data_IF_496082238193
#
_entry.id   IF_496082238193
#
_cell.length_a   1.000
_cell.length_b   1.000
_cell.length_c   1.000
_cell.angle_alpha   90.00
_cell.angle_beta   90.00
_cell.angle_gamma   90.00
#
_symmetry.space_group_name_H-M   'P 1'
#
loop_
_entity.id
_entity.type
_entity.pdbx_description
1 polymer ?
#
# COMPACT_ATOMS: atom_id res chain seq x y z
N UNK A 1 -33.54 1.29 2.19
CA UNK A 1 -32.21 1.54 3.03
C UNK A 1 -31.32 2.35 2.02
N UNK A 2 -30.84 3.46 2.38
CA UNK A 2 -30.16 4.54 1.91
C UNK A 2 -28.81 4.38 1.49
N UNK A 3 -28.15 4.14 0.44
CA UNK A 3 -27.40 3.27 -0.05
C UNK A 3 -25.79 4.20 0.69
N UNK A 4 -24.95 3.69 1.25
CA UNK A 4 -23.76 4.47 1.65
C UNK A 4 -22.86 5.60 0.71
N UNK A 5 -22.60 6.60 1.24
CA UNK A 5 -21.89 7.43 0.36
C UNK A 5 -20.50 6.35 -0.68
N UNK A 6 -20.29 5.44 0.36
CA UNK A 6 -18.86 4.82 -0.36
C UNK A 6 -19.17 3.67 -1.43
N UNK A 7 -20.43 3.13 -1.17
CA UNK A 7 -20.98 2.14 -1.77
C UNK A 7 -21.17 2.77 -3.56
N UNK A 8 -21.89 4.03 -3.36
CA UNK A 8 -22.31 5.45 -4.36
C UNK A 8 -21.19 5.33 -5.63
N UNK A 9 -19.87 5.42 -4.80
CA UNK A 9 -18.52 5.43 -5.54
C UNK A 9 -18.26 4.45 -6.26
N UNK A 10 -18.53 3.59 -5.50
CA UNK A 10 -18.31 1.68 -5.76
C UNK A 10 -18.94 1.17 -7.34
N UNK A 11 -20.40 1.58 -7.13
CA UNK A 11 -21.39 1.33 -8.18
C UNK A 11 -20.90 2.11 -9.71
N UNK A 12 -20.52 3.31 -8.91
CA UNK A 12 -19.93 4.44 -10.09
C UNK A 12 -19.08 3.44 -10.88
N UNK A 13 -17.79 3.50 -10.14
CA UNK A 13 -16.77 2.22 -10.71
C UNK A 13 -17.45 0.93 -11.40
N UNK A 14 -18.10 0.47 -11.01
CA UNK A 14 -18.59 -1.19 -11.32
C UNK A 14 -19.38 -0.26 -12.26
N UNK A 15 -20.16 0.46 -12.67
CA UNK A 15 -20.74 1.17 -13.98
C UNK A 15 -19.44 1.36 -14.99
N UNK A 16 -18.62 1.89 -14.63
CA UNK A 16 -17.52 2.08 -15.80
C UNK A 16 -16.90 1.03 -15.93
N UNK A 17 -16.02 0.67 -15.10
CA UNK A 17 -14.65 0.11 -15.38
C UNK A 17 -15.15 -1.43 -15.63
N UNK A 18 -16.43 -2.07 -14.53
CA UNK A 18 -16.80 -2.94 -14.40
C UNK A 18 -15.77 -3.87 -13.29
N UNK A 19 -15.42 -3.13 -11.98
CA UNK A 19 -14.39 -3.55 -11.04
C UNK A 19 -14.46 -4.60 -10.10
N UNK A 20 -14.02 -5.46 -10.68
CA UNK A 20 -14.07 -7.02 -9.90
C UNK A 20 -14.67 -6.84 -8.19
N UNK A 21 -15.04 -7.65 -7.50
CA UNK A 21 -15.14 -7.66 -5.94
C UNK A 21 -13.53 -7.15 -5.68
N UNK A 22 -12.85 -8.29 -6.33
CA UNK A 22 -11.25 -8.23 -5.87
C UNK A 22 -10.76 -7.13 -6.12
N UNK A 23 -11.28 -6.28 -6.89
CA UNK A 23 -10.68 -4.39 -7.31
C UNK A 23 -11.50 -3.80 -6.53
N UNK A 24 -12.72 -3.80 -6.14
CA UNK A 24 -13.35 -2.46 -5.40
C UNK A 24 -13.13 -2.30 -3.84
N UNK A 25 -11.50 -2.79 -3.14
CA UNK A 25 -10.95 -2.05 -1.94
C UNK A 25 -10.22 -1.27 -2.39
N UNK A 26 -9.49 -1.70 -3.89
CA UNK A 26 -8.64 0.14 -4.01
C UNK A 26 -9.09 1.07 -3.82
N UNK A 27 -10.44 1.51 -4.37
CA UNK A 27 -11.51 2.91 -3.95
C UNK A 27 -11.57 2.80 -3.03
N UNK A 28 -11.79 2.37 -1.80
CA UNK A 28 -11.78 2.28 -0.44
C UNK A 28 -10.72 2.92 -0.08
N UNK A 29 -9.59 1.97 -0.23
CA UNK A 29 -8.15 1.92 0.20
C UNK A 29 -7.58 3.50 -0.18
N UNK A 30 -7.97 3.75 -1.48
CA UNK A 30 -7.47 5.49 -1.70
C UNK A 30 -8.03 6.42 -1.20
N UNK A 31 -9.49 6.21 -0.96
CA UNK A 31 -10.04 6.94 -0.01
C UNK A 31 -9.62 7.39 1.01
N UNK A 32 -9.22 6.23 1.74
CA UNK A 32 -9.23 5.84 3.50
C UNK A 32 -8.39 6.45 3.62
N UNK A 33 -6.68 6.52 2.53
CA UNK A 33 -5.97 6.90 2.87
C UNK A 33 -5.63 8.19 2.79
N UNK A 34 -6.88 9.25 1.44
CA UNK A 34 -6.45 10.19 1.58
C UNK A 34 -7.07 11.23 2.81
N UNK A 35 -8.02 10.90 3.47
CA UNK A 35 -9.18 10.53 4.61
C UNK A 35 -8.67 10.97 5.66
N UNK A 36 -7.45 9.51 5.76
CA UNK A 36 -6.59 9.24 6.81
C UNK A 36 -5.94 10.56 7.14
N UNK A 37 -4.98 10.67 5.94
CA UNK A 37 -3.73 11.64 6.21
C UNK A 37 -4.67 13.28 5.96
N UNK A 38 -5.86 13.74 5.80
CA UNK A 38 -6.29 14.85 6.05
C UNK A 38 -6.67 15.07 7.21
N UNK A 39 -7.47 14.36 8.17
CA UNK A 39 -8.08 14.46 9.46
C UNK A 39 -7.43 14.51 10.71
N UNK A 40 -6.40 13.91 10.64
CA UNK A 40 -5.30 13.45 12.04
C UNK A 40 -3.96 14.74 11.94
N UNK A 41 -3.81 14.82 13.35
CA UNK A 41 -2.55 15.66 13.74
C UNK A 41 -1.40 14.38 13.61
N UNK A 42 -1.04 13.60 12.34
CA UNK A 42 -0.24 12.20 12.20
C UNK A 42 0.77 12.36 12.56
N UNK A 43 1.41 11.86 13.28
CA UNK A 43 2.66 12.05 13.75
C UNK A 43 3.70 10.82 12.43
N UNK A 44 2.99 10.14 11.76
CA UNK A 44 3.54 8.75 10.99
C UNK A 44 2.01 9.11 10.35
N UNK A 45 2.11 9.52 8.62
CA UNK A 45 1.64 9.54 7.85
C UNK A 45 1.36 8.23 7.05
N UNK A 46 0.09 8.39 5.99
CA UNK A 46 0.22 6.65 5.47
C UNK A 46 0.42 7.31 4.01
N UNK A 47 1.21 6.05 3.81
CA UNK A 47 2.06 6.58 2.29
C UNK A 47 1.70 5.55 1.53
N UNK A 48 1.10 5.18 0.35
CA UNK A 48 0.09 3.74 -0.06
C UNK A 48 0.69 3.70 -1.80
N UNK A 49 0.47 2.32 -1.94
CA UNK A 49 0.56 1.98 -3.38
C UNK A 49 -0.61 1.79 -3.94
N UNK A 50 -0.63 1.72 -5.24
CA UNK A 50 -2.29 0.83 -6.08
C UNK A 50 -1.13 0.24 -7.03
N UNK A 51 -0.82 -1.39 -6.91
CA UNK A 51 -0.29 -1.77 -7.81
C UNK A 51 -1.04 -2.70 -8.67
N UNK A 52 -0.64 -2.92 -9.73
CA UNK A 52 -1.57 -3.36 -10.63
C UNK A 52 -0.64 -3.61 -12.01
N UNK A 53 -1.04 -4.36 -13.03
CA UNK A 53 -0.71 -4.29 -14.22
C UNK A 53 -1.19 -2.80 -15.11
N UNK A 54 -0.17 -2.80 -16.19
CA UNK A 54 -0.64 -1.54 -17.06
C UNK A 54 -2.14 -1.33 -17.49
N UNK A 55 -2.85 -0.33 -17.30
CA UNK A 55 -4.10 0.13 -18.02
C UNK A 55 -5.53 -0.97 -16.71
N UNK A 56 -5.08 -1.11 -15.68
CA UNK A 56 -5.88 -1.87 -14.64
C UNK A 56 -6.83 -0.73 -14.20
N UNK A 57 -6.89 0.41 -14.05
CA UNK A 57 -7.98 1.17 -13.78
C UNK A 57 -7.21 1.95 -12.87
N UNK A 58 -5.55 1.56 -12.34
CA UNK A 58 -5.32 2.88 -10.88
C UNK A 58 -5.47 4.53 -11.28
N UNK A 59 -4.79 4.71 -12.12
CA UNK A 59 -4.75 6.23 -12.52
C UNK A 59 -6.59 6.62 -12.40
N UNK A 60 -7.34 5.70 -13.02
CA UNK A 60 -8.51 6.33 -12.68
C UNK A 60 -9.41 6.28 -11.26
N UNK A 61 -8.81 5.52 -10.49
CA UNK A 61 -9.22 5.31 -8.79
C UNK A 61 -8.41 6.84 -8.63
N UNK A 62 -7.15 7.22 -8.84
CA UNK A 62 -6.35 8.11 -7.85
C UNK A 62 -6.84 9.37 -8.85
N UNK A 63 -7.20 9.82 -9.75
CA UNK A 63 -8.00 10.98 -10.58
C UNK A 63 -9.31 11.41 -10.34
N UNK A 64 -9.97 10.54 -9.28
CA UNK A 64 -11.50 10.97 -8.68
C UNK A 64 -10.77 12.17 -7.54
N UNK A 65 -9.96 12.07 -6.81
CA UNK A 65 -9.56 13.15 -5.59
C UNK A 65 -8.71 14.15 -6.51
N UNK A 66 -8.16 13.83 -7.96
CA UNK A 66 -6.89 15.12 -8.12
C UNK A 66 -7.49 16.87 -8.02
N UNK A 67 -8.75 17.27 -7.76
CA UNK A 67 -9.22 18.44 -7.95
C UNK A 67 -9.27 18.99 -6.05
N UNK A 68 -9.63 17.72 -5.54
CA UNK A 68 -9.83 17.88 -4.60
C UNK A 68 -8.78 18.42 -3.13
N UNK A 69 -9.02 19.03 -2.21
CA UNK A 69 -7.91 20.21 -1.41
C UNK A 69 -7.26 19.45 -0.42
N UNK A 70 -8.10 17.73 0.05
CA UNK A 70 -7.00 16.48 0.54
C UNK A 70 -5.90 16.27 -0.38
N UNK A 71 -5.73 16.75 -1.59
CA UNK A 71 -4.73 15.84 -2.61
C UNK A 71 -3.93 16.87 -2.83
N UNK A 72 -2.69 16.35 -3.80
CA UNK A 72 -1.81 17.38 -4.77
C UNK A 72 -1.40 16.55 -5.63
N UNK A 73 -1.73 16.59 -6.73
CA UNK A 73 -1.60 15.55 -7.83
C UNK A 73 -0.38 16.34 -8.71
N UNK A 74 0.10 15.41 -9.13
CA UNK A 74 1.66 15.81 -9.83
C UNK A 74 1.55 14.03 -10.63
N UNK A 75 2.03 14.50 -11.79
CA UNK A 75 2.40 13.47 -12.96
C UNK A 75 3.70 13.01 -12.67
N UNK A 76 4.75 13.82 -12.64
CA UNK A 76 6.17 13.38 -12.21
C UNK A 76 6.96 14.01 -10.94
N UNK A 77 7.55 13.42 -9.99
CA UNK A 77 8.65 13.85 -9.31
C UNK A 77 9.74 13.45 -9.45
N UNK A 78 10.66 14.76 -8.77
CA UNK A 78 12.35 14.88 -9.06
C UNK A 78 12.60 14.82 -7.84
N UNK A 79 14.22 14.67 -7.66
CA UNK A 79 14.26 15.03 -6.23
C UNK A 79 14.41 16.47 -5.44
N UNK A 80 14.41 17.25 -6.33
CA UNK A 80 14.25 18.61 -6.18
C UNK A 80 12.77 19.44 -6.14
N UNK A 81 11.99 18.81 -6.60
CA UNK A 81 10.69 19.41 -6.43
C UNK A 81 10.03 19.35 -5.03
N UNK A 82 10.49 18.47 -4.37
CA UNK A 82 9.84 18.79 -3.04
C UNK A 82 10.75 19.95 -2.16
N UNK A 83 11.69 19.86 -2.00
CA UNK A 83 12.69 20.67 -1.78
C UNK A 83 13.70 21.32 -2.45
N UNK A 84 13.48 22.89 -3.58
CA UNK A 84 14.02 23.37 -4.40
C UNK A 84 15.41 24.20 -3.44
N UNK A 85 16.14 24.29 -3.92
CA UNK A 85 17.63 25.33 -3.82
C UNK A 85 17.62 26.25 -4.86
N UNK A 86 17.04 26.59 -5.55
CA UNK A 86 16.75 27.61 -6.66
C UNK A 86 15.36 28.86 -5.54
N UNK A 87 16.19 30.23 -6.38
CA UNK A 87 14.95 31.13 -6.19
C UNK A 87 14.25 31.37 -7.44
N UNK A 88 13.24 31.64 -7.43
CA UNK A 88 12.72 32.32 -8.50
C UNK A 88 13.44 33.73 -9.30
N UNK A 89 13.73 33.72 -10.62
CA UNK A 89 14.25 34.77 -10.74
C UNK A 89 13.19 36.05 -11.35
N UNK A 90 11.50 35.29 -11.28
CA UNK A 90 10.25 36.16 -11.37
C UNK A 90 10.51 36.60 -9.94
N UNK A 91 10.42 35.98 -9.10
CA UNK A 91 9.75 36.86 -7.70
C UNK A 91 11.18 35.79 -6.64
N UNK A 92 11.94 36.57 -6.39
CA UNK A 92 13.43 36.04 -5.67
C UNK A 92 12.39 35.33 -3.92
N UNK A 93 11.07 35.70 -3.77
CA UNK A 93 11.06 35.69 -2.28
C UNK A 93 9.34 34.19 -2.79
N UNK A 94 9.31 34.11 -3.89
CA UNK A 94 8.81 32.86 -4.32
C UNK A 94 9.45 31.65 -3.84
N UNK A 95 8.56 30.37 -3.17
CA UNK A 95 9.35 29.30 -2.62
C UNK A 95 8.90 28.85 -3.76
N UNK A 96 9.61 27.48 -4.43
CA UNK A 96 9.22 26.95 -5.72
C UNK A 96 8.98 25.49 -5.26
N UNK A 97 9.20 25.32 -4.01
CA UNK A 97 9.31 23.70 -3.69
C UNK A 97 7.77 23.27 -3.35
N UNK A 98 7.30 22.35 -3.47
CA UNK A 98 6.29 21.32 -3.23
C UNK A 98 5.44 21.29 -1.93
N UNK A 99 6.51 21.46 -0.97
CA UNK A 99 6.55 21.06 0.69
C UNK A 99 5.34 21.70 1.16
N UNK A 100 5.32 23.31 1.00
CA UNK A 100 4.72 24.61 1.33
C UNK A 100 3.04 24.01 1.08
N UNK A 101 2.61 23.18 -0.52
CA UNK A 101 1.15 23.24 -0.36
C UNK A 101 1.07 21.72 -0.33
N UNK A 102 1.79 20.49 0.81
CA UNK A 102 1.70 19.34 1.25
C UNK A 102 0.93 19.09 2.35
N UNK A 103 1.34 20.14 3.88
CA UNK A 103 0.36 20.21 4.78
C UNK A 103 -0.48 19.40 4.44
N UNK A 104 -1.08 18.45 5.68
CA UNK A 104 -1.79 17.71 5.66
C UNK A 104 -3.01 16.86 4.42
N UNK A 105 -1.93 16.85 3.58
CA UNK A 105 -2.49 16.80 1.90
C UNK A 105 -1.49 15.15 1.59
N UNK A 106 -2.29 14.29 0.91
CA UNK A 106 -1.89 13.55 0.28
C UNK A 106 -1.50 13.62 -1.49
N UNK A 107 0.11 13.59 -1.46
CA UNK A 107 0.30 14.27 -2.61
C UNK A 107 0.24 12.46 -3.00
N UNK A 108 -0.26 12.77 -4.47
CA UNK A 108 -0.46 11.81 -5.51
C UNK A 108 0.50 11.50 -6.37
N UNK A 109 1.11 10.75 -7.15
CA UNK A 109 2.23 10.81 -8.21
C UNK A 109 1.24 9.69 -9.42
N UNK A 110 1.36 10.08 -10.30
CA UNK A 110 0.21 9.46 -11.20
C UNK A 110 0.99 7.78 -11.43
N UNK A 111 2.06 7.97 -12.13
CA UNK A 111 3.04 6.34 -11.89
C UNK A 111 4.56 6.34 -11.31
N UNK A 112 4.63 6.12 -10.26
CA UNK A 112 6.22 5.86 -9.70
C UNK A 112 7.09 4.69 -10.16
N UNK A 113 6.47 4.35 -11.11
CA UNK A 113 7.33 3.11 -12.01
C UNK A 113 8.58 3.77 -12.39
N UNK A 114 7.93 4.67 -13.05
CA UNK A 114 9.06 5.77 -14.10
C UNK A 114 10.09 6.32 -13.66
N UNK A 115 9.70 6.62 -12.18
CA UNK A 115 10.75 7.14 -11.09
C UNK A 115 11.90 6.14 -11.11
N UNK A 116 11.36 4.47 -10.82
CA UNK A 116 12.34 3.41 -10.40
C UNK A 116 12.81 3.33 -11.68
N UNK A 117 12.79 3.74 -13.37
CA UNK A 117 13.55 3.75 -13.89
C UNK A 117 14.67 4.70 -14.41
N UNK A 118 14.43 5.69 -13.74
CA UNK A 118 15.48 6.79 -13.52
C UNK A 118 17.15 6.01 -12.85
N UNK A 119 18.02 6.40 -13.43
CA UNK A 119 19.05 5.73 -12.92
C UNK A 119 19.38 6.18 -11.04
N UNK A 120 20.06 4.69 -11.04
CA UNK A 120 20.25 4.32 -9.36
C UNK A 120 20.45 5.60 -8.14
N UNK A 121 21.69 6.83 -8.94
CA UNK A 121 21.90 7.91 -7.90
C UNK A 121 20.41 8.93 -7.72
N UNK A 122 19.58 9.37 -8.76
CA UNK A 122 18.08 10.02 -8.89
C UNK A 122 17.33 9.02 -8.11
N UNK A 123 17.07 7.84 -8.12
CA UNK A 123 16.34 7.10 -6.92
C UNK A 123 16.65 6.94 -5.81
N UNK A 124 17.91 7.00 -5.54
CA UNK A 124 18.44 7.44 -3.83
C UNK A 124 18.60 8.71 -3.83
N UNK A 125 18.61 9.63 -3.92
CA UNK A 125 18.56 10.77 -3.47
C UNK A 125 17.05 10.83 -3.35
N UNK A 126 16.24 10.78 -4.17
CA UNK A 126 14.68 10.91 -4.03
C UNK A 126 14.15 10.05 -2.36
N UNK A 127 14.52 8.69 -2.88
CA UNK A 127 14.33 8.03 -1.29
C UNK A 127 14.85 8.82 -0.16
N UNK A 128 16.27 9.39 0.07
CA UNK A 128 16.94 10.10 1.03
C UNK A 128 15.76 11.23 1.57
N UNK A 129 15.52 11.93 0.30
CA UNK A 129 14.36 13.07 0.66
C UNK A 129 13.48 12.11 1.58
N UNK A 130 12.32 11.31 0.92
CA UNK A 130 11.33 10.88 1.17
C UNK A 130 11.82 10.46 2.82
N UNK A 131 12.92 9.69 3.21
CA UNK A 131 13.18 9.24 4.39
C UNK A 131 13.37 10.67 5.45
N UNK A 132 13.61 11.64 5.04
CA UNK A 132 14.01 13.18 5.50
C UNK A 132 12.42 13.10 5.85
N UNK A 133 11.05 12.98 5.17
CA UNK A 133 9.96 13.70 5.26
C UNK A 133 9.58 12.92 5.95
N UNK A 134 9.69 11.71 6.37
CA UNK A 134 8.49 10.86 6.65
C UNK A 134 8.22 11.51 8.64
N UNK A 135 7.29 11.95 9.11
CA UNK A 135 7.02 12.19 10.16
C UNK A 135 6.53 13.89 10.38
N UNK A 136 6.71 14.00 11.26
CA UNK A 136 6.33 15.85 12.11
C UNK A 136 7.38 16.87 12.22
N UNK A 137 8.60 16.33 12.06
CA UNK A 137 9.99 16.50 12.48
C UNK A 137 10.63 17.40 11.44
N UNK A 138 10.84 18.95 11.85
CA UNK A 138 11.13 19.69 11.11
C UNK A 138 12.35 19.61 10.20
N UNK A 139 12.42 19.92 8.97
CA UNK A 139 13.59 19.49 7.76
C UNK A 139 14.60 20.92 7.58
N UNK A 140 15.26 21.12 7.23
CA UNK A 140 16.35 21.90 6.93
C UNK A 140 16.71 21.59 5.69
N UNK A 141 17.05 22.68 4.52
CA UNK A 141 17.84 22.36 3.24
C UNK A 141 18.55 23.63 3.15
N UNK A 142 19.76 23.47 3.30
CA UNK A 142 20.85 24.31 3.00
C UNK A 142 21.27 24.03 1.63
N UNK A 143 20.87 25.17 0.42
CA UNK A 143 21.55 24.55 -0.88
C UNK A 143 21.20 26.36 -1.84
N UNK A 144 22.29 25.81 -2.84
CA UNK A 144 22.23 26.88 -3.70
C UNK A 144 22.06 28.56 -3.44
N UNK A 145 20.99 29.35 -3.95
CA UNK A 145 20.89 30.63 -3.76
C UNK A 145 19.98 30.48 -3.18
N UNK A 146 19.19 29.59 -3.16
CA UNK A 146 18.02 29.85 -1.47
C UNK A 146 18.37 30.02 -0.19
N UNK A 147 19.38 29.84 0.37
CA UNK A 147 19.85 29.77 1.84
C UNK A 147 19.44 28.71 2.26
N UNK A 148 19.36 28.84 3.60
CA UNK A 148 18.60 28.11 4.39
C UNK A 148 17.04 28.11 4.86
N UNK A 149 16.56 27.39 4.23
CA UNK A 149 14.63 26.55 4.54
C UNK A 149 14.06 25.88 5.30
N UNK A 150 13.46 26.29 6.01
CA UNK A 150 12.89 25.17 7.11
C UNK A 150 11.61 24.76 6.89
N UNK A 151 10.94 23.96 6.59
CA UNK A 151 9.82 23.53 6.64
C UNK A 151 9.19 22.31 7.99
N UNK A 152 7.70 22.19 8.56
CA UNK A 152 7.52 21.42 9.21
C UNK A 152 5.97 21.04 8.59
N UNK A 153 6.11 20.19 7.81
CA UNK A 153 4.69 19.52 6.86
C UNK A 153 4.48 17.92 7.07
N UNK A 154 3.72 17.38 7.74
CA UNK A 154 3.03 16.13 7.84
C UNK A 154 1.85 16.42 6.07
N UNK A 155 2.43 15.34 5.68
CA UNK A 155 1.97 14.69 4.17
C UNK A 155 1.63 13.25 3.73
N UNK A 156 0.51 12.54 3.50
CA UNK A 156 0.63 11.48 2.68
C UNK A 156 1.01 11.60 1.63
N UNK A 157 1.35 10.31 1.03
CA UNK A 157 1.47 9.83 -0.42
C UNK A 157 1.07 8.59 -1.02
N UNK A 158 0.54 8.74 -2.00
CA UNK A 158 -0.06 7.82 -2.54
C UNK A 158 0.39 7.25 -4.05
N UNK A 159 0.51 6.42 -4.33
CA UNK A 159 1.15 6.52 -6.38
C UNK A 159 0.82 5.39 -6.99
N UNK A 160 0.15 4.73 -8.19
CA UNK A 160 0.16 3.87 -8.69
C UNK A 160 1.46 3.43 -9.22
N UNK A 161 1.62 2.45 -9.35
CA UNK A 161 3.13 1.24 -9.71
C UNK A 161 2.36 0.02 -9.78
N UNK A 162 3.48 -0.77 -10.79
CA UNK A 162 3.20 -1.98 -11.39
C UNK A 162 4.12 -2.85 -10.23
N UNK A 163 4.24 -4.28 -10.83
CA UNK A 163 4.41 -5.62 -9.70
C UNK A 163 6.14 -5.31 -10.02
N UNK A 164 7.08 -4.41 -10.62
CA UNK A 164 8.26 -3.94 -10.60
C UNK A 164 8.33 -4.00 -8.91
N UNK A 165 7.43 -3.17 -8.28
CA UNK A 165 7.80 -2.24 -7.08
C UNK A 165 7.88 -4.04 -5.96
N UNK A 166 7.43 -5.07 -6.41
CA UNK A 166 8.26 -6.18 -5.23
C UNK A 166 9.71 -5.95 -5.59
N UNK A 167 10.87 -5.96 -6.60
CA UNK A 167 11.84 -5.69 -6.58
C UNK A 167 12.74 -4.50 -6.14
N UNK A 168 12.12 -3.51 -6.40
CA UNK A 168 11.83 -2.11 -5.71
C UNK A 168 12.40 -2.57 -3.86
N UNK A 169 11.16 -2.53 -3.33
CA UNK A 169 11.21 -3.02 -2.33
C UNK A 169 12.18 -3.85 -1.55
N UNK A 170 12.58 -4.93 -2.12
CA UNK A 170 13.50 -5.70 -1.75
C UNK A 170 15.24 -4.94 -1.62
N UNK A 171 15.51 -4.55 -2.73
CA UNK A 171 16.82 -3.54 -2.74
C UNK A 171 16.45 -2.30 -2.02
N UNK A 172 15.31 -1.83 -1.66
CA UNK A 172 15.63 -0.51 -1.12
C UNK A 172 14.65 -0.51 0.25
N UNK A 173 14.96 -1.01 0.96
CA UNK A 173 14.12 -1.73 1.91
C UNK A 173 13.96 -0.78 3.36
N UNK A 174 15.21 0.35 3.24
CA UNK A 174 15.05 1.24 4.82
C UNK A 174 13.90 1.94 4.05
N UNK A 175 13.04 2.22 2.97
CA UNK A 175 12.61 2.66 2.17
C UNK A 175 10.86 1.85 2.45
N UNK A 176 10.92 0.81 2.24
CA UNK A 176 9.65 0.13 1.83
C UNK A 176 8.83 -0.33 3.62
N UNK A 177 9.91 -0.08 4.54
CA UNK A 177 8.66 -0.14 5.58
C UNK A 177 7.71 1.00 6.20
N UNK A 178 7.81 1.71 4.81
CA UNK A 178 6.76 3.04 5.14
C UNK A 178 5.56 3.25 4.37
N UNK A 179 5.97 2.35 3.56
CA UNK A 179 4.96 2.22 2.43
C UNK A 179 3.91 0.96 2.37
N UNK A 180 2.22 0.67 2.60
CA UNK A 180 1.95 -0.15 2.70
C UNK A 180 1.23 -0.18 1.18
N UNK A 181 0.53 -1.61 0.73
CA UNK A 181 0.10 -1.46 -0.71
C UNK A 181 -1.19 -2.11 -1.26
N UNK A 182 -1.96 -2.21 -2.03
CA UNK A 182 -2.82 -3.01 -2.29
C UNK A 182 -3.25 -3.48 -4.16
N UNK A 183 -2.76 -4.69 -3.82
CA UNK A 183 -2.80 -4.89 -5.56
C UNK A 183 -4.27 -5.37 -6.38
N UNK A 184 -4.30 -4.58 -7.32
CA UNK A 184 -5.54 -4.45 -8.23
C UNK A 184 -4.98 -5.68 -9.24
N UNK A 185 -6.05 -6.29 -9.94
CA UNK A 185 -6.45 -7.71 -10.23
C UNK A 185 -5.35 -8.69 -10.54
N UNK A 186 -5.34 -9.11 -9.35
CA UNK A 186 -4.73 -10.32 -8.64
C UNK A 186 -5.22 -11.64 -9.51
N UNK A 187 -6.08 -11.50 -9.59
CA UNK A 187 -6.78 -12.96 -10.05
C UNK A 187 -6.90 -12.79 -11.83
N UNK A 188 -6.43 -11.77 -12.49
CA UNK A 188 -6.40 -11.38 -14.13
C UNK A 188 -6.13 -12.64 -14.96
N UNK A 189 -5.13 -13.65 -14.61
CA UNK A 189 -4.47 -14.83 -14.98
C UNK A 189 -5.63 -15.49 -15.19
N UNK A 190 -6.64 -15.73 -13.57
CA UNK A 190 -7.77 -17.22 -14.03
C UNK A 190 -8.78 -17.03 -13.88
N UNK A 191 -9.30 -15.30 -14.84
CA UNK A 191 -10.80 -14.94 -15.38
C UNK A 191 -10.77 -16.27 -16.97
N UNK A 192 -11.73 -16.74 -16.90
CA UNK A 192 -12.01 -17.63 -18.22
C UNK A 192 -11.56 -16.82 -19.50
N UNK A 193 -11.49 -17.14 -20.59
CA UNK A 193 -10.84 -16.31 -21.81
C UNK A 193 -12.49 -15.51 -22.07
N UNK A 194 -13.39 -16.07 -21.95
CA UNK A 194 -14.74 -15.39 -22.51
C UNK A 194 -14.95 -14.20 -21.56
N UNK A 195 -14.62 -13.76 -20.35
CA UNK A 195 -14.95 -13.45 -19.66
C UNK A 195 -14.13 -12.24 -19.41
N UNK A 196 -12.63 -12.36 -19.80
CA UNK A 196 -11.77 -11.45 -20.63
C UNK A 196 -11.89 -10.61 -21.32
N UNK A 197 -12.50 -11.33 -22.29
CA UNK A 197 -13.18 -10.81 -23.72
C UNK A 197 -13.86 -9.62 -23.77
N UNK A 198 -15.23 -10.00 -22.90
CA UNK A 198 -16.29 -9.22 -22.60
C UNK A 198 -15.93 -8.19 -21.67
N UNK A 199 -14.83 -8.47 -20.43
CA UNK A 199 -14.31 -7.22 -19.77
C UNK A 199 -13.37 -5.98 -21.05
N UNK A 200 -12.76 -6.70 -21.76
CA UNK A 200 -11.95 -5.79 -22.79
C UNK A 200 -12.61 -4.85 -23.62
N UNK A 201 -14.06 -5.74 -24.01
CA UNK A 201 -15.06 -4.83 -25.21
C UNK A 201 -15.11 -3.71 -24.16
N UNK A 202 -16.17 -4.48 -22.35
CA UNK A 202 -16.59 -3.14 -22.04
C UNK A 202 -15.21 -1.96 -21.87
N UNK A 203 -14.31 -2.22 -21.32
CA UNK A 203 -13.48 -1.02 -21.00
C UNK A 203 -13.12 -0.38 -22.31
N UNK A 204 -12.82 -0.99 -23.42
CA UNK A 204 -13.04 -0.23 -25.06
C UNK A 204 -13.86 0.90 -25.07
N UNK A 205 -15.16 0.22 -24.61
CA UNK A 205 -16.67 1.22 -24.88
C UNK A 205 -16.50 2.48 -23.68
N UNK A 206 -16.16 1.98 -22.45
CA UNK A 206 -15.94 2.91 -21.56
C UNK A 206 -15.14 4.13 -21.86
N UNK A 207 -14.11 3.80 -22.22
CA UNK A 207 -12.67 4.55 -22.59
C UNK A 207 -13.37 5.64 -24.08
N UNK A 208 -14.28 5.35 -24.58
CA UNK A 208 -15.30 6.75 -25.22
C UNK A 208 -16.05 7.83 -24.45
N UNK A 209 -16.30 6.84 -23.19
CA UNK A 209 -17.33 7.61 -22.46
C UNK A 209 -16.14 8.27 -21.01
N UNK A 210 -15.35 8.80 -21.32
CA UNK A 210 -14.13 8.63 -19.84
C UNK A 210 -14.48 9.94 -19.97
N UNK A 211 -14.77 11.29 -20.60
CA UNK A 211 -15.23 12.56 -20.46
C UNK A 211 -16.75 12.73 -19.75
N UNK A 212 -17.60 11.80 -19.57
CA UNK A 212 -18.86 12.13 -18.97
C UNK A 212 -18.85 10.80 -17.26
N UNK A 213 -17.86 9.73 -17.42
CA UNK A 213 -17.30 9.27 -16.33
C UNK A 213 -16.90 9.81 -15.03
N UNK A 214 -15.77 10.35 -15.47
CA UNK A 214 -14.72 10.71 -15.09
C UNK A 214 -15.88 11.74 -14.06
N UNK A 215 -16.38 13.01 -14.65
CA UNK A 215 -16.76 14.41 -13.27
C UNK A 215 -17.90 13.31 -12.68
N UNK A 216 -18.68 11.94 -12.64
CA UNK A 216 -19.64 11.20 -12.25
C UNK A 216 -18.45 10.62 -11.10
N UNK A 217 -17.75 9.89 -11.11
CA UNK A 217 -16.71 9.27 -10.38
C UNK A 217 -15.82 10.65 -9.29
N UNK A 218 -15.58 11.47 -10.15
CA UNK A 218 -14.95 12.84 -9.06
C UNK A 218 -15.88 13.57 -7.85
N UNK A 219 -17.20 13.54 -8.51
CA UNK A 219 -18.01 14.15 -8.24
C UNK A 219 -18.36 13.23 -6.66
N UNK A 220 -18.84 12.10 -7.46
CA UNK A 220 -19.16 10.78 -5.61
C UNK A 220 -17.62 10.70 -5.38
N UNK A 221 -16.54 10.71 -5.59
CA UNK A 221 -15.58 10.43 -4.43
C UNK A 221 -15.21 11.13 -3.86
N UNK A 222 -15.30 13.02 -4.22
CA UNK A 222 -15.51 14.46 -3.75
C UNK A 222 -16.55 14.33 -2.57
N UNK A 223 -17.80 14.20 -2.92
CA UNK A 223 -18.97 14.48 -1.77
C UNK A 223 -18.54 13.22 -0.72
N UNK A 224 -18.31 11.88 -1.17
CA UNK A 224 -18.39 11.20 0.23
C UNK A 224 -17.37 12.00 1.01
N UNK A 225 -16.27 12.29 0.63
CA UNK A 225 -14.92 12.68 1.40
C UNK A 225 -15.00 13.95 2.43
N UNK A 226 -15.79 14.93 1.49
CA UNK A 226 -15.98 15.94 2.07
C UNK A 226 -17.66 16.15 2.84
N UNK A 227 -18.49 14.76 2.65
CA UNK A 227 -19.40 14.68 3.99
C UNK A 227 -18.81 14.64 5.45
N UNK A 228 -17.80 13.59 5.43
CA UNK A 228 -16.89 13.34 6.20
C UNK A 228 -16.47 14.39 6.97
N UNK A 229 -15.30 15.30 6.31
CA UNK A 229 -14.83 16.41 6.65
C UNK A 229 -15.97 17.75 7.51
N UNK A 230 -16.84 17.92 6.42
CA UNK A 230 -17.85 18.85 7.24
C UNK A 230 -18.45 18.65 8.95
N UNK A 231 -18.90 17.33 9.12
CA UNK A 231 -18.63 17.05 10.56
C UNK A 231 -17.34 17.06 11.75
N UNK A 232 -16.26 17.56 10.98
CA UNK A 232 -14.91 18.01 11.77
C UNK A 232 -14.49 16.61 12.53
N UNK A 233 -14.57 15.24 11.99
CA UNK A 233 -14.40 14.26 12.08
C UNK A 233 -13.43 13.72 13.05
N UNK A 234 -12.87 13.41 13.88
CA UNK A 234 -11.73 12.68 14.68
C UNK A 234 -11.74 11.06 14.26
N UNK A 235 -10.44 10.57 13.31
CA UNK A 235 -10.28 9.38 13.32
C UNK A 235 -9.67 8.44 14.89
N UNK A 236 -9.72 9.43 16.01
CA UNK A 236 -9.64 8.69 17.25
C UNK A 236 -11.11 8.68 17.77
N UNK A 237 -12.21 9.63 17.25
CA UNK A 237 -13.29 8.56 17.85
C UNK A 237 -14.16 7.73 16.91
N UNK A 238 -13.61 6.75 16.51
CA UNK A 238 -13.98 5.70 15.50
C UNK A 238 -13.70 4.88 16.79
N UNK A 239 -14.47 3.92 17.71
CA UNK A 239 -14.09 3.22 18.54
C UNK A 239 -13.79 1.77 17.97
N UNK A 240 -12.50 1.20 18.57
CA UNK A 240 -12.31 -0.08 18.33
C UNK A 240 -12.02 -0.99 20.04
N UNK A 241 -12.33 -2.49 19.46
CA UNK A 241 -12.15 -3.25 20.77
C UNK A 241 -10.69 -3.33 21.09
N UNK A 242 -10.30 -3.98 22.19
CA UNK A 242 -9.37 -4.58 22.59
C UNK A 242 -8.83 -6.12 21.72
N UNK A 243 -9.93 -6.90 21.07
CA UNK A 243 -9.93 -7.84 20.28
C UNK A 243 -9.01 -7.31 19.05
N UNK A 244 -9.78 -6.37 18.52
CA UNK A 244 -9.13 -5.67 17.19
C UNK A 244 -8.06 -5.02 17.68
N UNK A 245 -7.77 -4.19 18.29
CA UNK A 245 -6.31 -3.75 18.73
C UNK A 245 -5.25 -5.03 19.24
N UNK A 246 -5.65 -5.86 19.53
CA UNK A 246 -4.62 -7.28 19.46
C UNK A 246 -4.92 -8.00 18.35
N UNK A 247 -5.30 -8.29 17.43
CA UNK A 247 -5.83 -8.52 16.18
C UNK A 247 -4.74 -7.76 14.84
N UNK A 248 -4.67 -6.15 14.94
CA UNK A 248 -4.17 -5.70 14.68
C UNK A 248 -2.42 -5.24 14.85
N UNK A 249 -1.84 -5.51 16.12
CA UNK A 249 -0.74 -5.77 16.35
C UNK A 249 -0.07 -7.14 16.00
N UNK A 250 -1.02 -8.09 16.45
CA UNK A 250 -0.56 -9.76 15.76
C UNK A 250 0.19 -9.30 14.59
N UNK A 251 -1.34 -9.14 13.56
CA UNK A 251 -1.15 -9.00 11.74
C UNK A 251 0.72 -8.06 11.59
N UNK A 252 0.55 -6.85 12.26
CA UNK A 252 1.75 -6.23 11.84
C UNK A 252 3.02 -6.38 12.30
N UNK A 253 2.97 -6.92 13.37
CA UNK A 253 4.34 -8.06 13.89
C UNK A 253 4.81 -9.21 12.94
N UNK A 254 3.69 -10.02 12.55
CA UNK A 254 3.79 -10.95 10.84
C UNK A 254 4.16 -10.47 9.71
N UNK A 255 3.69 -9.63 10.00
CA UNK A 255 4.35 -8.97 8.12
C UNK A 255 5.14 -7.92 8.49
N UNK A 256 5.55 -7.55 9.21
CA UNK A 256 6.96 -6.71 9.79
C UNK A 256 8.12 -7.88 9.60
N UNK A 257 8.09 -8.70 10.49
CA UNK A 257 8.85 -9.89 10.17
C UNK A 257 9.02 -10.43 8.90
N UNK A 258 8.09 -11.71 8.32
CA UNK A 258 8.11 -11.58 6.97
C UNK A 258 8.76 -10.89 5.65
N UNK A 259 8.25 -10.05 5.73
CA UNK A 259 8.76 -8.82 5.10
C UNK A 259 9.98 -8.10 4.99
N UNK A 260 10.82 -8.69 6.03
CA UNK A 260 12.47 -8.12 6.19
C UNK A 260 13.00 -9.29 5.77
N UNK A 261 14.19 -8.79 4.34
CA UNK A 261 14.76 -9.38 3.73
C UNK A 261 15.73 -8.54 4.18
N UNK A 262 17.75 -9.45 4.01
CA UNK A 262 18.78 -9.29 3.83
C UNK A 262 19.54 -8.28 3.67
N UNK A 263 20.02 -7.47 3.77
CA UNK A 263 20.82 -6.56 3.37
C UNK A 263 22.17 -6.85 2.97
N UNK A 264 22.80 -6.41 1.71
CA UNK A 264 23.80 -6.81 1.68
C UNK A 264 24.46 -8.71 1.70
N UNK A 265 23.48 -9.35 1.44
CA UNK A 265 23.58 -10.85 1.75
C UNK A 265 23.47 -11.13 3.59
N UNK A 266 23.64 -10.34 4.10
CA UNK A 266 23.63 -10.22 5.94
C UNK A 266 22.38 -10.61 6.52
N UNK A 267 22.03 -10.99 7.34
CA UNK A 267 20.83 -11.61 8.15
C UNK A 267 20.74 -9.89 9.27
N UNK A 268 18.94 -9.06 8.89
CA UNK A 268 18.76 -8.34 10.09
C UNK A 268 17.43 -8.86 10.73
N UNK A 269 17.67 -7.88 11.52
CA UNK A 269 16.16 -7.98 13.02
C UNK A 269 15.13 -7.59 11.85
N UNK A 270 14.43 -8.13 12.60
CA UNK A 270 12.76 -7.62 11.96
C UNK A 270 12.92 -5.92 12.31
N UNK A 271 11.81 -5.13 11.59
CA UNK A 271 11.25 -4.16 11.23
C UNK A 271 10.49 -3.84 12.62
N UNK A 272 10.50 -2.73 13.33
CA UNK A 272 9.61 -2.74 14.41
C UNK A 272 7.96 -2.56 14.05
N UNK A 273 7.29 -3.05 14.49
CA UNK A 273 5.59 -3.49 13.61
C UNK A 273 4.90 -1.97 14.31
N UNK A 274 5.59 -0.47 15.03
CA UNK A 274 4.93 0.55 15.42
C UNK A 274 4.40 1.42 14.44
N UNK A 275 5.03 1.42 13.48
CA UNK A 275 4.56 2.48 11.84
C UNK A 275 3.49 1.76 11.35
N UNK A 276 3.72 0.10 11.10
CA UNK A 276 2.67 -0.31 10.43
C UNK A 276 1.24 -0.92 11.38
N UNK A 277 1.75 -0.76 12.25
CA UNK A 277 -0.03 -1.18 13.43
C UNK A 277 -0.79 0.66 12.98
N UNK A 278 0.08 1.67 12.91
CA UNK A 278 -0.61 2.84 13.06
C UNK A 278 -1.30 3.06 11.66
N UNK A 279 -0.42 2.70 10.60
CA UNK A 279 -0.67 3.36 9.23
C UNK A 279 -1.78 2.54 9.10
N UNK A 280 -2.14 1.24 9.42
CA UNK A 280 -3.39 0.32 8.50
C UNK A 280 -4.89 0.19 9.98
N UNK A 281 -4.46 0.76 10.94
CA UNK A 281 -4.97 1.17 12.16
C UNK A 281 -5.89 2.55 11.47
N UNK A 282 -5.45 3.71 10.71
CA UNK A 282 -5.69 4.89 10.17
C UNK A 282 -6.49 4.84 9.44
N UNK A 283 -6.20 3.46 7.89
CA UNK A 283 -7.02 3.18 7.18
C UNK A 283 -8.26 2.67 6.96
N UNK A 284 -8.27 1.64 8.27
CA UNK A 284 -9.48 0.84 8.34
C UNK A 284 -10.63 1.85 9.33
N UNK A 285 -10.01 2.88 10.05
CA UNK A 285 -11.14 3.65 10.63
C UNK A 285 -11.11 5.09 9.92
N UNK A 286 -10.23 5.49 8.63
CA UNK A 286 -10.64 6.01 7.87
C UNK A 286 -11.94 5.65 6.92
N UNK A 287 -12.00 4.56 6.68
CA UNK A 287 -12.52 3.53 6.20
C UNK A 287 -14.07 3.29 6.87
N UNK A 288 -13.92 3.63 7.94
CA UNK A 288 -15.39 2.79 8.70
C UNK A 288 -16.04 4.81 8.96
N UNK A 289 -15.36 5.65 8.60
CA UNK A 289 -15.83 7.20 8.45
C UNK A 289 -16.44 7.33 7.67
N UNK A 290 -15.86 6.61 5.96
CA UNK A 290 -16.23 6.91 4.93
C UNK A 290 -17.56 6.27 4.37
N UNK A 291 -17.87 4.81 5.32
CA UNK A 291 -19.02 4.07 5.15
C UNK A 291 -19.84 4.82 6.24
N UNK A 292 -19.84 5.75 7.36
CA UNK A 292 -20.45 6.55 8.12
C UNK A 292 -20.88 5.55 9.05
N UNK A 293 -19.98 5.40 9.62
CA UNK A 293 -19.93 4.38 11.03
C UNK A 293 -18.50 5.45 11.69
N UNK A 294 -18.95 5.04 12.93
CA UNK A 294 -18.14 5.53 14.33
C UNK A 294 -17.96 4.38 15.40
N UNK A 295 -17.71 3.11 14.47
CA UNK A 295 -16.79 2.31 15.34
C UNK A 295 -16.10 1.21 13.96
N UNK A 296 -15.14 0.56 14.45
CA UNK A 296 -14.92 -0.51 13.91
C UNK A 296 -15.46 -1.95 13.79
N UNK A 297 -16.00 -2.04 12.17
CA UNK A 297 -16.32 -3.45 11.60
C UNK A 297 -15.66 -4.26 11.06
N UNK A 298 -16.39 -5.70 10.64
CA UNK A 298 -15.51 -6.42 9.96
C UNK A 298 -15.01 -6.16 8.70
N UNK A 299 -15.93 -5.20 7.61
CA UNK A 299 -15.16 -4.40 6.36
C UNK A 299 -14.14 -3.75 6.47
N UNK A 300 -13.89 -3.69 7.73
CA UNK A 300 -12.56 -2.51 8.06
C UNK A 300 -11.02 -3.38 7.88
N UNK A 301 -11.57 -4.13 9.44
CA UNK A 301 -10.85 -5.59 9.00
C UNK A 301 -10.22 -6.30 7.95
N UNK A 302 -11.47 -6.29 7.14
CA UNK A 302 -11.33 -6.98 5.58
C UNK A 302 -10.05 -6.20 4.78
N UNK A 303 -10.39 -5.46 4.61
CA UNK A 303 -9.69 -4.20 4.10
C UNK A 303 -8.17 -4.11 4.58
N UNK A 304 -7.88 -3.95 5.84
CA UNK A 304 -6.63 -3.78 6.61
C UNK A 304 -6.27 -5.29 6.50
N UNK A 305 -6.43 -6.43 6.37
CA UNK A 305 -6.13 -7.68 6.03
C UNK A 305 -4.96 -7.85 4.45
N UNK A 306 -6.80 -7.32 3.72
CA UNK A 306 -6.01 -7.54 2.57
C UNK A 306 -4.58 -6.26 2.11
N UNK A 307 -4.85 -5.10 2.54
CA UNK A 307 -3.74 -4.09 2.63
C UNK A 307 -2.18 -4.70 3.29
N UNK A 308 -2.44 -4.86 4.47
CA UNK A 308 -1.82 -6.03 4.60
C UNK A 308 -0.34 -6.97 4.06
N UNK A 309 -1.97 -7.98 3.23
CA UNK A 309 -1.17 -9.20 2.94
C UNK A 309 -0.45 -8.46 1.21
N UNK A 310 -0.88 -7.55 0.79
CA UNK A 310 -0.69 -7.21 -0.72
C UNK A 310 0.76 -5.74 -0.22
N UNK A 311 0.60 -5.51 0.56
CA UNK A 311 2.16 -5.08 1.20
C UNK A 311 3.39 -5.63 1.20
N UNK A 312 3.50 -7.22 1.36
CA UNK A 312 4.06 -8.13 1.06
C UNK A 312 4.42 -8.37 -0.46
N UNK A 313 5.86 -8.47 -0.64
CA UNK A 313 6.48 -8.86 -2.33
C UNK A 313 5.39 -10.16 -2.56
N UNK A 314 5.11 -10.40 -3.69
CA UNK A 314 3.98 -11.50 -4.24
C UNK A 314 4.73 -13.24 -3.78
N UNK A 315 5.73 -12.55 -4.01
CA UNK A 315 6.78 -14.24 -3.89
C UNK A 315 6.82 -14.87 -2.53
N UNK A 316 7.07 -13.62 -1.52
CA UNK A 316 6.62 -14.44 -0.42
C UNK A 316 5.27 -14.80 0.30
N UNK A 317 4.26 -14.17 -0.19
CA UNK A 317 3.40 -14.48 -0.06
C UNK A 317 2.90 -16.16 -0.53
N UNK A 318 3.36 -16.30 -1.45
CA UNK A 318 3.73 -17.96 -2.31
C UNK A 318 4.25 -18.78 -1.53
N UNK A 319 5.36 -18.69 -0.87
CA UNK A 319 6.14 -19.28 -0.24
C UNK A 319 5.51 -19.83 1.04
N UNK A 320 5.04 -18.81 1.43
CA UNK A 320 4.06 -18.78 3.14
C UNK A 320 2.74 -19.89 2.78
N UNK A 321 2.30 -19.44 1.95
CA UNK A 321 0.99 -20.33 0.88
C UNK A 321 1.67 -21.94 1.26
N UNK A 322 2.65 -21.65 0.47
CA UNK A 322 3.24 -23.48 0.46
C UNK A 322 3.44 -23.61 1.36
N UNK A 323 4.16 -23.03 2.54
CA UNK A 323 4.24 -23.81 4.00
C UNK A 323 3.42 -23.95 5.01
N UNK A 324 2.25 -22.69 4.81
CA UNK A 324 0.48 -22.88 5.65
C UNK A 324 0.06 -23.05 4.79
N UNK A 325 -0.77 -24.25 4.14
CA UNK A 325 -1.93 -24.15 3.15
C UNK A 325 -3.39 -23.63 4.43
N UNK A 326 -4.23 -22.90 3.58
CA UNK A 326 -5.17 -22.67 4.47
C UNK A 326 -6.03 -23.55 4.51
N UNK A 327 -6.34 -24.76 4.00
CA UNK A 327 -6.78 -25.80 3.96
C UNK A 327 -6.79 -27.10 4.65
N UNK A 328 -5.26 -27.03 5.14
CA UNK A 328 -4.70 -28.17 5.44
C UNK A 328 -4.18 -28.12 6.45
N UNK A 329 -4.15 -28.73 7.87
CA UNK A 329 -3.39 -28.16 9.07
C UNK A 329 -2.63 -29.29 9.46
N UNK A 330 -2.50 -30.61 8.52
CA UNK A 330 -1.26 -31.21 8.72
C UNK A 330 -0.22 -30.75 7.37
N UNK A 331 0.41 -30.06 7.83
CA UNK A 331 1.37 -29.09 7.06
C UNK A 331 2.89 -30.52 7.36
N UNK A 332 3.45 -30.76 6.13
CA UNK A 332 4.83 -30.86 6.04
C UNK A 332 5.73 -30.31 5.51
N UNK A 333 6.72 -31.06 5.68
CA UNK A 333 8.09 -29.55 5.20
C UNK A 333 8.05 -30.03 3.61
N UNK A 334 8.41 -28.79 2.73
CA UNK A 334 8.74 -28.62 1.38
C UNK A 334 10.39 -28.74 1.28
N UNK A 335 10.67 -29.22 0.19
CA UNK A 335 11.70 -29.01 -0.54
C UNK A 335 11.50 -27.46 -0.89
N UNK A 336 13.05 -27.37 -0.50
CA UNK A 336 13.51 -26.12 -1.51
C UNK A 336 13.08 -25.69 -2.60
N UNK A 337 13.75 -26.19 -3.71
CA UNK A 337 13.36 -26.70 -4.68
C UNK A 337 12.05 -26.79 -5.42
N UNK A 338 10.34 -27.03 -5.15
CA UNK A 338 9.56 -26.81 -5.49
C UNK A 338 8.86 -25.14 -4.43
N UNK A 339 9.62 -24.68 -3.54
CA UNK A 339 9.50 -23.85 -3.20
C UNK A 339 9.92 -22.62 -4.04
N UNK A 340 10.85 -22.57 -4.63
CA UNK A 340 11.34 -21.96 -5.58
C UNK A 340 10.72 -22.14 -7.29
N UNK A 341 10.17 -23.20 -7.34
CA UNK A 341 8.95 -23.27 -8.41
C UNK A 341 8.12 -22.34 -7.83
N UNK A 342 7.07 -22.64 -7.04
CA UNK A 342 5.43 -22.01 -6.64
C UNK A 342 6.17 -20.15 -6.28
N UNK A 343 7.20 -19.77 -5.67
CA UNK A 343 7.79 -18.31 -5.37
C UNK A 343 8.07 -17.68 -6.98
N UNK A 344 8.44 -18.45 -8.16
CA UNK A 344 8.78 -18.40 -9.11
C UNK A 344 10.17 -17.02 -9.21
N UNK A 345 11.26 -17.62 -8.15
CA UNK A 345 12.44 -16.82 -7.73
C UNK A 345 13.52 -17.23 -7.95
N UNK A 346 14.79 -16.59 -8.29
CA UNK A 346 15.67 -17.45 -9.11
C UNK A 346 16.18 -18.64 -7.18
N UNK A 347 17.54 -18.96 -7.28
CA UNK A 347 18.11 -20.13 -6.53
C UNK A 347 18.47 -18.96 -4.74
N UNK A 348 19.35 -18.20 -5.69
CA UNK A 348 20.18 -17.18 -4.64
C UNK A 348 19.05 -16.51 -3.86
N UNK A 349 18.20 -16.03 -4.79
CA UNK A 349 16.74 -14.95 -3.90
C UNK A 349 16.27 -16.30 -3.17
N UNK A 350 15.87 -17.23 -3.40
CA UNK A 350 15.48 -18.53 -2.10
C UNK A 350 16.50 -18.35 -1.20
N UNK A 351 17.78 -18.76 -1.26
CA UNK A 351 18.80 -18.85 0.09
C UNK A 351 18.59 -17.65 0.42
N UNK A 352 18.55 -16.80 0.21
CA UNK A 352 18.84 -15.29 1.01
C UNK A 352 17.62 -15.51 1.83
N UNK A 353 16.36 -15.60 1.45
CA UNK A 353 15.08 -15.32 1.80
C UNK A 353 14.79 -16.49 2.92
N UNK A 354 14.74 -17.46 3.23
CA UNK A 354 15.01 -18.83 3.83
C UNK A 354 16.19 -18.42 4.59
N UNK A 355 16.64 -17.84 4.56
CA UNK A 355 18.25 -17.63 5.34
C UNK A 355 17.87 -16.74 6.48
N UNK A 356 17.39 -15.77 6.48
CA UNK A 356 16.95 -14.55 6.60
C UNK A 356 15.47 -15.01 7.51
N UNK A 357 14.39 -16.03 6.83
CA UNK A 357 13.58 -16.62 7.60
C UNK A 357 13.80 -17.50 8.60
N UNK A 358 15.03 -18.28 8.46
CA UNK A 358 15.41 -19.19 9.46
C UNK A 358 15.75 -18.09 10.81
N UNK A 359 16.28 -17.42 10.32
CA UNK A 359 16.95 -16.52 11.30
C UNK A 359 15.88 -15.69 12.17
N UNK A 360 15.29 -15.08 12.02
CA UNK A 360 14.14 -14.49 12.41
C UNK A 360 12.99 -15.45 13.20
N UNK A 361 13.36 -16.88 13.38
CA UNK A 361 12.06 -18.00 13.25
C UNK A 361 11.34 -17.86 13.09
N UNK A 362 10.93 -17.69 11.34
CA UNK A 362 9.99 -18.18 10.84
C UNK A 362 9.32 -19.54 10.27
N UNK A 363 10.64 -20.25 9.68
CA UNK A 363 10.96 -21.61 9.41
C UNK A 363 12.32 -21.86 10.05
N UNK A 364 11.53 -23.35 9.74
CA UNK A 364 13.06 -24.27 10.29
C UNK A 364 13.56 -24.92 9.05
N UNK A 365 15.08 -25.72 8.82
CA UNK A 365 15.44 -26.12 7.84
C UNK A 365 15.86 -27.37 8.36
N UNK A 366 15.47 -28.38 7.52
CA UNK A 366 16.42 -30.00 7.99
C UNK A 366 16.66 -30.13 6.82
N UNK A 367 17.34 -31.78 6.41
CA UNK A 367 17.95 -32.22 5.65
C UNK A 367 17.22 -33.92 5.07
N UNK A 368 16.93 -34.22 4.61
CA UNK A 368 16.35 -35.27 4.21
C UNK A 368 17.43 -35.76 2.58
N UNK A 369 17.90 -36.45 3.02
CA UNK A 369 19.22 -36.81 2.25
C UNK A 369 20.27 -35.63 1.71
N UNK A 370 20.09 -35.44 0.08
CA UNK A 370 20.46 -34.03 -0.37
C UNK A 370 19.53 -33.12 -0.46
N UNK A 371 18.55 -33.23 0.48
CA UNK A 371 17.75 -32.51 -0.10
C UNK A 371 17.47 -31.38 1.08
N UNK A 372 17.32 -30.31 0.98
CA UNK A 372 16.86 -29.29 2.16
C UNK A 372 15.29 -28.84 1.90
N UNK A 373 14.79 -29.47 3.07
CA UNK A 373 13.40 -29.07 4.07
C UNK A 373 13.27 -28.00 4.21
N UNK A 374 12.22 -27.13 4.67
CA UNK A 374 11.49 -26.04 4.89
C UNK A 374 10.18 -26.10 5.53
N UNK A 375 9.76 -25.62 6.91
CA UNK A 375 8.43 -25.79 7.72
C UNK A 375 8.34 -24.66 7.63
N UNK A 376 7.30 -24.09 7.59
CA UNK A 376 6.81 -23.03 8.75
C UNK A 376 7.31 -23.06 10.24
N UNK A 377 7.69 -22.32 11.29
CA UNK A 377 7.14 -22.63 12.76
C UNK A 377 5.82 -22.53 13.26
N UNK A 378 5.73 -22.79 14.31
CA UNK A 378 4.19 -22.97 14.99
C UNK A 378 4.03 -21.41 15.63
N UNK A 379 4.95 -20.76 15.77
CA UNK A 379 4.84 -19.56 16.31
C UNK A 379 4.09 -18.62 15.32
N UNK A 380 5.09 -18.66 14.22
CA UNK A 380 4.54 -17.96 12.74
C UNK A 380 2.66 -18.31 11.95
N UNK A 381 2.71 -19.32 12.33
CA UNK A 381 1.68 -20.04 12.15
C UNK A 381 0.25 -19.58 13.47
N UNK A 382 0.67 -19.54 14.29
CA UNK A 382 -0.39 -19.20 15.33
C UNK A 382 -0.94 -17.58 15.01
N UNK A 383 0.45 -16.90 15.06
CA UNK A 383 0.00 -15.48 14.68
C UNK A 383 -0.81 -15.37 13.41
N UNK A 384 -0.61 -15.94 12.20
CA UNK A 384 -1.16 -15.77 11.19
C UNK A 384 -2.35 -16.41 11.71
N UNK A 385 -2.72 -16.92 12.17
CA UNK A 385 -4.49 -18.05 12.00
C UNK A 385 -4.67 -16.68 13.20
N UNK A 386 -4.03 -16.07 14.42
CA UNK A 386 -4.82 -15.24 15.65
C UNK A 386 -5.24 -13.76 14.63
N UNK A 387 -4.21 -13.34 13.81
CA UNK A 387 -4.33 -12.15 12.69
C UNK A 387 -5.74 -12.23 11.64
N UNK A 388 -6.15 -13.24 11.51
CA UNK A 388 -7.17 -13.43 10.44
C UNK A 388 -6.39 -13.61 8.94
N UNK A 389 -4.95 -13.87 8.39
CA UNK A 389 -4.49 -13.34 7.51
C UNK A 389 -4.80 -14.44 6.81
N UNK A 390 -4.22 -15.78 6.85
CA UNK A 390 -5.14 -17.19 6.35
C UNK A 390 -6.32 -16.98 5.83
N UNK A 391 -7.07 -16.11 6.06
CA UNK A 391 -9.01 -16.32 6.44
C UNK A 391 -9.01 -15.60 4.83
N UNK A 392 -7.86 -14.82 4.22
CA UNK A 392 -7.91 -13.90 3.33
C UNK A 392 -8.18 -14.12 1.87
N UNK A 393 -9.02 -15.16 1.15
CA UNK A 393 -9.33 -15.80 0.03
C UNK A 393 -10.65 -16.51 0.05
N UNK A 394 -11.23 -17.30 0.97
CA UNK A 394 -12.48 -18.28 0.94
C UNK A 394 -13.46 -17.47 1.66
N UNK A 395 -13.07 -16.12 2.00
CA UNK A 395 -14.08 -15.53 3.37
C UNK A 395 -14.66 -14.25 2.58
N UNK A 396 -13.80 -14.04 1.40
CA UNK A 396 -14.62 -12.54 0.94
C UNK A 396 -15.21 -12.60 -0.08
N UNK A 397 -16.37 -13.80 0.10
CA UNK A 397 -17.80 -14.06 -0.62
C UNK A 397 -18.97 -13.07 -0.17
#
# INVERSE_FOLDING_TARGET
MDTSPLDKVRDAFQLYLQFSPDDRPAVDYFLATCLANRVQPVTDPVWGWLIGPPACGKNEVMRTMSEHSSTYYVDDLTPNSLMSGHKSDDDPEMDPSLLPHLDKRTLCVEDFTTLTEKGDLAVNQLLAAFRGLYGDEKRRKSSGTAGQREYKVVFGFFSGVTGVIDSFNTRHQQLGARFVGLRMMRHAVDRAFDKEIAHIRHVQKAAKTKDVWRPILAGAAMECVDRVLSGNPSVQGVTTTDAIENQLAVLSNAVTRLRTAPIHGAVMDAECAHRFVQQITMIGKAHALLDGRTYWDYPDTALVIRVANDTMPRFLVRILRALIPPDNPDRQPVATADLQCIAQIGPHQMHRTLSQWNYLGIVERSKRGYTTMVQATDDIETRLRASGWLLGESGLV
#
